data_IF_070019339020
#
_entry.id   IF_070019339020
#
_cell.length_a   1.000
_cell.length_b   1.000
_cell.length_c   1.000
_cell.angle_alpha   90.00
_cell.angle_beta   90.00
_cell.angle_gamma   90.00
#
_symmetry.space_group_name_H-M   'P 1'
#
loop_
_entity.id
_entity.type
_entity.pdbx_description
1 polymer ?
#
# COMPACT_ATOMS: atom_id res chain seq x y z
N UNK A 1 -11.34 -3.43 -1.94
CA UNK A 1 -11.93 -4.06 -0.15
C UNK A 1 -11.04 -4.55 0.90
N UNK A 2 -9.30 -5.05 0.32
CA UNK A 2 -8.87 -5.42 1.51
C UNK A 2 -7.69 -5.13 1.87
N UNK A 3 -7.31 -3.35 1.45
CA UNK A 3 -6.79 -3.07 2.62
C UNK A 3 -7.27 -2.28 3.23
N UNK A 4 -8.76 -1.87 3.30
CA UNK A 4 -9.40 -0.88 4.39
C UNK A 4 -9.38 -1.73 5.74
N UNK A 5 -9.07 -2.67 5.71
CA UNK A 5 -9.06 -3.49 7.23
C UNK A 5 -8.33 -2.90 8.30
N UNK A 6 -7.01 -2.71 7.87
CA UNK A 6 -5.86 -2.68 8.20
C UNK A 6 -6.06 -0.59 8.83
N UNK A 7 -6.98 -0.24 8.06
CA UNK A 7 -7.26 1.07 7.95
C UNK A 7 -7.97 1.37 9.61
N UNK A 8 -9.16 0.49 9.28
CA UNK A 8 -10.25 -0.09 10.63
C UNK A 8 -9.62 -0.05 11.53
N UNK A 9 -8.30 -0.82 11.84
CA UNK A 9 -7.31 -1.63 13.13
C UNK A 9 -6.71 -0.32 13.62
N UNK A 10 -6.09 0.42 12.32
CA UNK A 10 -5.28 1.98 12.92
C UNK A 10 -6.42 3.03 13.77
N UNK A 11 -8.13 2.75 13.00
CA UNK A 11 -8.91 3.83 13.61
C UNK A 11 -9.52 3.65 15.34
N UNK A 12 -8.93 2.27 15.39
CA UNK A 12 -9.82 1.45 16.56
C UNK A 12 -8.50 2.20 17.76
N UNK A 13 -7.24 2.05 17.32
CA UNK A 13 -6.40 2.29 18.34
C UNK A 13 -6.09 3.85 18.69
N UNK A 14 -6.32 4.50 17.79
CA UNK A 14 -6.41 6.33 17.68
C UNK A 14 -7.60 6.69 18.17
N UNK A 15 -8.98 6.09 18.20
CA UNK A 15 -10.33 6.19 18.54
C UNK A 15 -10.76 5.41 19.23
N UNK A 16 -10.65 4.52 20.36
CA UNK A 16 -11.11 3.58 21.30
C UNK A 16 -12.49 3.47 21.30
N UNK A 17 -13.19 4.88 21.75
CA UNK A 17 -14.98 5.18 21.50
C UNK A 17 -15.25 3.90 20.23
N UNK A 18 -14.34 3.84 18.75
CA UNK A 18 -15.16 3.16 17.75
C UNK A 18 -15.37 1.84 17.72
N UNK A 19 -14.39 1.46 18.41
CA UNK A 19 -13.62 -0.41 18.50
C UNK A 19 -15.16 -0.83 18.60
N UNK A 20 -15.88 -0.67 19.57
CA UNK A 20 -17.06 -2.06 19.56
C UNK A 20 -17.48 -2.07 17.85
N UNK A 21 -18.07 -0.78 17.58
CA UNK A 21 -18.75 -0.47 16.11
C UNK A 21 -17.70 -1.37 15.04
N UNK A 22 -16.35 -0.29 15.76
CA UNK A 22 -15.56 -1.22 13.48
C UNK A 22 -16.03 -2.96 13.84
N UNK A 23 -15.42 -3.44 15.54
CA UNK A 23 -15.59 -4.54 15.54
C UNK A 23 -17.11 -5.09 14.91
N UNK A 24 -17.84 -4.98 15.05
CA UNK A 24 -19.47 -5.02 14.78
C UNK A 24 -19.54 -4.94 13.33
N UNK A 25 -18.82 -4.07 12.64
CA UNK A 25 -18.92 -3.85 11.35
C UNK A 25 -17.94 -4.98 10.35
N UNK A 26 -16.68 -5.35 10.86
CA UNK A 26 -15.84 -5.84 10.14
C UNK A 26 -16.46 -7.64 10.49
N UNK A 27 -16.65 -7.87 11.20
CA UNK A 27 -17.76 -9.50 11.77
C UNK A 27 -18.78 -9.56 11.14
N UNK A 28 -19.32 -8.63 10.39
CA UNK A 28 -20.16 -8.92 9.31
C UNK A 28 -20.16 -9.19 8.04
N UNK A 29 -19.23 -9.38 7.88
CA UNK A 29 -18.10 -9.37 6.23
C UNK A 29 -18.29 -10.96 6.32
N UNK A 30 -18.01 -11.20 5.00
CA UNK A 30 -17.73 -12.72 4.91
C UNK A 30 -16.64 -13.61 4.13
N UNK A 31 -15.83 -13.35 5.53
CA UNK A 31 -14.43 -13.65 5.09
C UNK A 31 -13.71 -14.84 4.11
N UNK A 32 -15.43 -15.67 3.80
CA UNK A 32 -14.60 -17.06 2.52
C UNK A 32 -14.80 -16.23 1.78
N UNK A 33 -15.52 -15.24 1.27
CA UNK A 33 -15.20 -14.38 -0.34
C UNK A 33 -14.60 -13.74 -0.37
N UNK A 34 -13.35 -13.11 1.00
CA UNK A 34 -12.12 -12.08 0.70
C UNK A 34 -11.00 -12.99 0.63
N UNK A 35 -11.27 -14.40 1.46
CA UNK A 35 -9.64 -15.04 1.60
C UNK A 35 -10.05 -16.78 1.60
N UNK A 36 -9.20 -17.48 0.43
CA UNK A 36 -9.27 -18.81 0.34
C UNK A 36 -8.53 -19.53 1.42
N UNK A 37 -8.87 -20.68 1.11
CA UNK A 37 -8.52 -21.61 2.66
C UNK A 37 -6.70 -22.03 2.75
N UNK A 38 -6.71 -21.62 1.12
CA UNK A 38 -4.54 -21.38 1.28
C UNK A 38 -4.58 -20.04 1.44
N UNK A 39 -5.08 -19.51 1.56
CA UNK A 39 -4.63 -17.76 1.98
C UNK A 39 -4.48 -16.84 0.92
N UNK A 40 -5.26 -17.11 -0.46
CA UNK A 40 -5.34 -16.10 -1.80
C UNK A 40 -6.48 -15.22 -1.20
N UNK A 41 -5.70 -13.99 -1.27
CA UNK A 41 -6.78 -12.88 -1.23
C UNK A 41 -7.56 -12.31 -3.07
N UNK A 42 -9.11 -11.89 -2.64
CA UNK A 42 -9.78 -11.88 -3.70
C UNK A 42 -10.72 -10.67 -3.28
N UNK A 43 -10.77 -9.85 -4.10
CA UNK A 43 -11.57 -8.90 -4.54
C UNK A 43 -12.79 -9.40 -5.11
N UNK A 44 -13.87 -8.58 -5.29
CA UNK A 44 -15.32 -8.97 -5.89
C UNK A 44 -16.22 -7.68 -6.64
N UNK A 45 -16.32 -7.77 -7.33
CA UNK A 45 -17.23 -7.08 -8.73
C UNK A 45 -18.48 -7.50 -8.75
N UNK A 46 -19.75 -6.36 -8.41
CA UNK A 46 -20.88 -7.08 -8.34
C UNK A 46 -21.09 -6.22 -9.93
N UNK A 47 -21.79 -7.51 -10.86
CA UNK A 47 -22.50 -7.20 -12.14
C UNK A 47 -23.89 -7.32 -12.34
N UNK A 48 -24.81 -7.08 -12.56
CA UNK A 48 -26.51 -7.38 -12.54
C UNK A 48 -26.87 -8.52 -11.12
N UNK A 49 -26.08 -8.04 -10.04
CA UNK A 49 -26.60 -8.77 -8.98
C UNK A 49 -25.63 -10.38 -8.65
N UNK A 50 -24.80 -10.11 -9.29
CA UNK A 50 -23.64 -11.57 -9.64
C UNK A 50 -22.24 -10.89 -9.38
N UNK A 51 -21.99 -11.86 -8.18
CA UNK A 51 -20.83 -11.69 -7.43
C UNK A 51 -19.80 -12.36 -8.40
N UNK A 52 -18.88 -11.77 -8.63
CA UNK A 52 -17.70 -12.14 -9.39
C UNK A 52 -16.47 -11.51 -8.81
N UNK A 53 -15.62 -12.65 -8.48
CA UNK A 53 -14.50 -12.79 -7.84
C UNK A 53 -13.25 -12.74 -8.37
N UNK A 54 -12.00 -12.09 -8.29
CA UNK A 54 -11.13 -11.85 -9.02
C UNK A 54 -10.06 -11.83 -8.00
N UNK A 55 -8.99 -12.02 -8.41
CA UNK A 55 -7.53 -12.40 -7.81
C UNK A 55 -6.78 -10.89 -7.52
N UNK A 56 -7.07 -10.25 -6.10
CA UNK A 56 -6.60 -8.90 -5.91
C UNK A 56 -5.11 -9.10 -5.26
N UNK A 57 -4.28 -8.14 -5.44
CA UNK A 57 -3.27 -7.81 -5.19
C UNK A 57 -2.05 -8.59 -5.82
N UNK A 58 -1.03 -8.03 -5.76
CA UNK A 58 0.33 -8.24 -6.40
C UNK A 58 1.68 -8.34 -5.39
N UNK A 59 3.12 -8.69 -5.27
CA UNK A 59 3.68 -8.27 -4.47
C UNK A 59 3.97 -6.70 -4.36
N UNK A 60 4.33 -6.55 -2.82
CA UNK A 60 3.79 -5.35 -1.83
C UNK A 60 2.56 -5.64 -1.60
N UNK A 61 1.84 -5.18 -2.53
CA UNK A 61 0.20 -5.17 -1.85
C UNK A 61 -0.33 -6.00 -1.18
N UNK A 62 0.25 -7.80 -1.74
CA UNK A 62 -0.63 -8.92 -0.81
C UNK A 62 0.35 -8.78 0.94
N UNK A 63 1.31 -8.57 0.77
CA UNK A 63 2.21 -8.40 2.02
C UNK A 63 1.29 -6.97 2.71
N UNK A 64 1.71 -5.99 2.57
CA UNK A 64 0.99 -5.15 3.21
C UNK A 64 -0.45 -5.65 3.81
N UNK A 65 -1.29 -6.06 2.86
CA UNK A 65 -2.90 -6.30 2.87
C UNK A 65 -2.74 -7.60 3.83
N UNK A 66 -1.52 -8.15 4.33
CA UNK A 66 -1.80 -9.32 4.87
C UNK A 66 -1.56 -9.25 6.78
N UNK A 67 -1.32 -8.16 7.16
CA UNK A 67 -0.89 -7.40 8.15
C UNK A 67 -2.18 -7.56 8.93
N UNK A 68 -3.40 -6.90 7.95
CA UNK A 68 -4.70 -6.45 8.66
C UNK A 68 -5.38 -7.98 8.59
N UNK A 69 -5.38 -8.71 7.92
CA UNK A 69 -5.70 -10.46 8.04
C UNK A 69 -5.20 -10.94 9.21
N UNK A 70 -3.73 -10.67 9.91
CA UNK A 70 -2.84 -11.24 10.84
C UNK A 70 -3.74 -10.55 12.32
N UNK A 71 -4.10 -9.21 12.20
CA UNK A 71 -5.06 -8.36 13.68
C UNK A 71 -6.23 -8.75 13.76
N UNK A 72 -6.50 -9.34 12.44
CA UNK A 72 -7.72 -9.87 12.90
C UNK A 72 -7.96 -11.76 12.87
N UNK A 73 -6.90 -12.49 13.78
CA UNK A 73 -6.82 -13.50 13.60
C UNK A 73 -6.65 -14.63 12.44
N UNK A 74 -6.27 -14.38 11.33
CA UNK A 74 -6.51 -15.09 10.17
C UNK A 74 -5.20 -14.95 9.16
N UNK A 75 -4.80 -16.24 8.87
CA UNK A 75 -3.27 -15.77 8.42
C UNK A 75 -3.41 -16.58 6.86
N UNK A 76 -3.41 -15.06 6.25
CA UNK A 76 -3.25 -15.66 4.82
C UNK A 76 -1.66 -15.89 4.15
N UNK A 77 -1.78 -17.51 4.43
CA UNK A 77 -0.05 -17.73 4.19
C UNK A 77 0.10 -17.75 2.69
N UNK A 78 -1.13 -17.24 1.70
CA UNK A 78 -0.02 -17.54 0.12
C UNK A 78 -0.17 -15.78 0.08
N UNK A 79 -0.51 -14.79 0.65
CA UNK A 79 -0.22 -13.72 0.47
C UNK A 79 0.55 -12.91 1.37
N UNK A 80 1.17 -13.40 1.96
CA UNK A 80 2.29 -13.14 2.63
C UNK A 80 3.71 -13.73 2.44
N UNK A 81 3.34 -15.16 1.39
CA UNK A 81 4.73 -15.37 0.66
C UNK A 81 5.26 -14.64 -0.19
N UNK A 82 6.25 -13.75 -0.29
CA UNK A 82 6.71 -13.52 -1.28
C UNK A 82 6.89 -14.13 -2.88
N UNK A 83 7.19 -15.26 -2.72
CA UNK A 83 7.15 -16.05 -3.84
C UNK A 83 5.71 -16.67 -4.74
N UNK A 84 5.79 -16.94 -5.62
CA UNK A 84 7.22 -16.52 -6.76
C UNK A 84 7.68 -15.02 -6.60
N UNK A 85 8.71 -14.68 -6.94
CA UNK A 85 9.55 -13.59 -7.11
C UNK A 85 10.54 -13.97 -8.75
N UNK A 86 10.41 -12.67 -9.16
CA UNK A 86 11.62 -12.44 -10.07
C UNK A 86 12.16 -11.23 -9.94
N UNK A 87 13.47 -10.89 -10.40
CA UNK A 87 14.44 -10.05 -10.13
C UNK A 87 14.76 -8.74 -11.48
N UNK A 88 14.56 -7.83 -11.05
CA UNK A 88 14.95 -6.72 -12.26
C UNK A 88 15.89 -5.64 -11.48
N UNK A 89 17.41 -5.60 -12.35
CA UNK A 89 18.50 -4.74 -12.07
C UNK A 89 17.84 -3.04 -12.69
N UNK A 90 17.95 -1.96 -12.07
CA UNK A 90 17.88 -0.81 -12.58
C UNK A 90 18.99 -0.21 -11.67
N UNK A 91 20.30 0.32 -12.25
CA UNK A 91 21.42 1.38 -11.83
C UNK A 91 21.74 0.78 -10.87
N UNK A 92 22.34 -0.64 -10.81
CA UNK A 92 22.73 -1.66 -9.90
C UNK A 92 21.59 -1.52 -8.58
N UNK A 93 20.60 -1.63 -8.55
CA UNK A 93 20.05 -1.82 -7.83
C UNK A 93 18.90 -3.03 -7.89
N UNK A 94 18.81 -4.40 -7.48
CA UNK A 94 17.73 -5.51 -7.67
C UNK A 94 16.28 -5.09 -6.78
N UNK A 95 15.53 -5.30 -7.60
CA UNK A 95 13.66 -4.75 -7.56
C UNK A 95 13.55 -6.00 -7.58
N UNK A 96 12.96 -6.34 -6.26
CA UNK A 96 11.70 -7.55 -6.81
C UNK A 96 10.68 -7.33 -7.22
N UNK A 97 10.31 -8.12 -7.55
CA UNK A 97 8.51 -8.09 -8.33
C UNK A 97 8.15 -9.18 -8.47
N UNK A 98 6.40 -9.36 -8.48
CA UNK A 98 5.53 -10.47 -8.88
C UNK A 98 6.35 -11.47 -9.80
N UNK A 99 6.43 -12.57 -9.54
CA UNK A 99 6.73 -13.83 -10.62
C UNK A 99 5.57 -14.09 -11.77
N UNK A 100 4.32 -14.07 -10.73
CA UNK A 100 3.47 -14.79 -11.93
C UNK A 100 3.11 -14.50 -12.86
N UNK A 101 2.90 -14.71 -14.25
CA UNK A 101 2.70 -14.64 -15.26
C UNK A 101 1.25 -13.45 -16.11
N UNK A 102 1.65 -12.29 -16.14
CA UNK A 102 -0.13 -11.81 -16.59
C UNK A 102 -0.42 -12.03 -17.73
N UNK A 103 0.21 -12.77 -18.18
CA UNK A 103 -0.59 -13.74 -19.96
C UNK A 103 -1.74 -14.97 -19.18
N UNK A 104 -1.16 -15.51 -17.89
CA UNK A 104 -1.70 -16.50 -16.96
C UNK A 104 -3.04 -16.23 -16.54
N UNK A 105 -2.80 -14.91 -15.73
CA UNK A 105 -3.64 -14.41 -14.33
C UNK A 105 -3.96 -13.19 -14.66
N UNK A 106 -4.14 -12.29 -15.98
CA UNK A 106 -5.04 -11.45 -16.30
C UNK A 106 -4.39 -10.52 -16.08
N UNK A 107 -3.81 -10.15 -14.85
CA UNK A 107 -3.60 -8.91 -14.06
C UNK A 107 -2.21 -8.46 -13.99
N UNK A 108 -2.16 -7.22 -14.28
CA UNK A 108 -0.61 -6.04 -14.33
C UNK A 108 0.05 -6.45 -12.85
N UNK A 109 1.23 -6.39 -13.22
CA UNK A 109 2.42 -6.40 -12.19
C UNK A 109 3.39 -5.41 -11.91
N UNK A 110 2.73 -4.17 -11.52
CA UNK A 110 3.68 -2.69 -11.46
C UNK A 110 4.28 -2.56 -10.11
N UNK A 111 5.43 -2.81 -10.50
CA UNK A 111 6.12 -1.68 -9.12
C UNK A 111 6.18 -0.50 -8.73
N UNK A 112 5.20 -0.24 -7.77
CA UNK A 112 5.34 1.28 -7.13
C UNK A 112 5.38 1.45 -5.84
N UNK A 113 5.68 2.27 -5.32
CA UNK A 113 6.17 2.47 -4.02
C UNK A 113 5.21 2.49 -2.84
N UNK A 114 4.13 2.83 -2.81
CA UNK A 114 2.82 2.95 -1.80
C UNK A 114 2.95 2.04 -1.31
N UNK A 115 2.88 0.38 -1.11
CA UNK A 115 2.53 -0.28 -0.01
C UNK A 115 4.08 -0.44 0.20
N UNK A 116 4.99 -0.33 -0.38
CA UNK A 116 6.62 -0.19 0.66
C UNK A 116 6.01 0.74 1.34
N UNK A 117 5.95 1.99 1.48
CA UNK A 117 5.46 3.20 2.20
C UNK A 117 4.31 3.35 3.32
N UNK A 118 3.73 2.41 2.62
CA UNK A 118 2.49 2.59 4.11
C UNK A 118 3.32 1.10 5.18
N UNK A 119 3.25 0.42 4.48
CA UNK A 119 4.41 -0.55 5.80
C UNK A 119 5.20 0.18 6.58
N UNK A 120 6.62 1.12 5.64
CA UNK A 120 7.00 1.90 6.47
C UNK A 120 5.95 2.92 7.53
N UNK A 121 5.60 3.47 7.02
CA UNK A 121 4.68 4.71 7.71
C UNK A 121 3.88 3.73 9.28
N UNK A 122 3.16 3.06 8.58
CA UNK A 122 2.43 2.22 9.41
C UNK A 122 3.12 1.40 10.71
N UNK A 123 3.73 0.40 10.05
CA UNK A 123 4.12 -0.64 10.76
C UNK A 123 6.10 -0.82 10.89
N UNK A 124 6.28 0.59 10.85
CA UNK A 124 7.85 0.52 10.31
C UNK A 124 8.72 -0.81 9.98
N UNK A 125 7.93 -1.26 8.95
CA UNK A 125 8.57 -2.93 8.62
C UNK A 125 8.74 -3.49 9.31
N UNK A 126 8.50 -3.76 10.56
CA UNK A 126 8.29 -4.69 11.50
C UNK A 126 7.64 -5.28 11.28
N UNK A 127 7.61 -6.85 11.94
CA UNK A 127 6.75 -7.87 12.07
C UNK A 127 5.56 -7.61 12.29
N UNK A 128 4.24 -7.75 12.42
CA UNK A 128 3.11 -7.49 13.48
C UNK A 128 2.89 -7.98 14.92
N UNK A 129 3.58 -9.07 15.12
CA UNK A 129 3.84 -9.61 16.38
C UNK A 129 4.69 -8.60 17.13
N UNK A 130 6.03 -7.89 16.60
CA UNK A 130 6.44 -7.46 17.28
C UNK A 130 6.17 -6.30 18.05
N UNK A 131 6.16 -6.15 19.33
CA UNK A 131 5.70 -5.63 20.38
C UNK A 131 6.92 -4.25 21.59
N UNK A 132 8.10 -4.75 20.64
CA UNK A 132 9.08 -4.73 22.11
C UNK A 132 10.35 -3.95 21.27
N UNK A 133 10.89 -4.28 19.46
CA UNK A 133 11.61 -3.60 19.07
C UNK A 133 11.83 -1.97 19.23
N UNK A 134 12.54 -1.32 19.20
CA UNK A 134 12.61 0.16 18.95
C UNK A 134 12.43 0.39 17.41
N UNK A 135 11.73 1.57 17.27
CA UNK A 135 11.58 1.98 15.83
C UNK A 135 12.49 2.31 14.96
N UNK A 136 13.70 2.53 15.86
CA UNK A 136 15.08 2.68 14.97
C UNK A 136 15.39 1.20 14.44
N UNK A 137 14.63 0.10 14.74
CA UNK A 137 15.10 -1.10 14.03
C UNK A 137 13.72 -2.06 13.61
N UNK A 138 14.15 -2.43 12.16
CA UNK A 138 13.10 -3.04 11.39
C UNK A 138 13.32 -4.82 11.42
N UNK A 139 12.48 -5.10 12.21
CA UNK A 139 12.32 -6.57 12.51
C UNK A 139 11.90 -7.67 11.17
N UNK A 140 11.07 -6.94 10.24
CA UNK A 140 10.81 -7.94 8.74
C UNK A 140 11.88 -7.09 7.85
N UNK A 141 12.97 -7.86 7.77
CA UNK A 141 14.75 -7.23 6.80
C UNK A 141 14.37 -7.01 5.76
N UNK A 142 13.44 -8.74 4.91
CA UNK A 142 12.66 -8.45 3.81
C UNK A 142 12.05 -7.28 3.22
N UNK A 143 11.09 -7.01 3.63
CA UNK A 143 10.57 -6.00 3.67
C UNK A 143 10.78 -4.38 3.74
N UNK A 144 11.30 -4.79 4.73
CA UNK A 144 12.40 -3.00 4.80
C UNK A 144 13.66 -2.85 3.59
N UNK A 145 14.54 -4.05 2.82
CA UNK A 145 15.39 -4.23 2.16
C UNK A 145 14.74 -3.97 1.13
N UNK A 146 13.00 -4.16 0.56
CA UNK A 146 12.65 -3.83 -0.21
C UNK A 146 12.01 -2.69 -1.15
N UNK A 147 11.64 -2.04 0.66
CA UNK A 147 11.49 -0.64 0.41
C UNK A 147 12.35 -0.04 0.29
N UNK A 148 13.96 0.12 0.78
CA UNK A 148 14.80 0.87 0.66
C UNK A 148 15.42 0.62 -0.93
N UNK A 149 15.29 -0.64 -1.66
CA UNK A 149 15.27 -0.90 -3.18
C UNK A 149 14.51 0.13 -3.65
N UNK A 150 13.36 -0.04 -3.91
CA UNK A 150 11.91 1.01 -4.19
C UNK A 150 12.59 2.44 -4.22
N UNK A 151 12.79 2.63 -3.05
CA UNK A 151 13.36 4.29 -2.25
C UNK A 151 14.89 4.65 -3.29
N UNK A 152 15.94 3.80 -2.95
CA UNK A 152 17.12 3.73 -3.99
C UNK A 152 17.63 4.46 -5.07
N UNK A 153 16.64 2.97 -6.13
CA UNK A 153 16.54 3.54 -7.09
C UNK A 153 15.59 4.39 -7.73
N UNK A 154 15.33 5.55 -7.35
CA UNK A 154 14.36 6.46 -7.72
C UNK A 154 15.33 7.65 -7.37
N UNK A 155 16.12 7.68 -6.37
CA UNK A 155 17.63 8.07 -6.09
C UNK A 155 18.54 8.32 -7.22
N UNK A 156 19.01 7.17 -7.45
CA UNK A 156 19.75 6.66 -8.70
C UNK A 156 19.24 7.40 -10.04
N UNK A 157 17.95 7.18 -10.29
CA UNK A 157 17.49 7.67 -11.42
C UNK A 157 18.16 9.28 -11.45
N UNK A 158 17.86 10.09 -10.54
CA UNK A 158 18.09 11.48 -10.24
C UNK A 158 19.59 11.79 -10.62
N UNK A 159 20.38 10.58 -9.81
CA UNK A 159 21.92 10.62 -10.19
C UNK A 159 22.84 10.20 -11.39
N UNK A 160 22.00 9.52 -12.28
CA UNK A 160 22.03 9.16 -13.43
C UNK A 160 21.45 10.04 -14.78
N UNK A 161 20.45 10.62 -14.76
CA UNK A 161 19.24 10.71 -15.75
C UNK A 161 18.91 11.96 -15.90
N UNK A 162 19.20 12.64 -13.93
CA UNK A 162 18.84 14.19 -13.98
C UNK A 162 17.37 14.23 -14.12
N UNK A 163 16.36 13.31 -13.51
CA UNK A 163 14.97 13.38 -14.00
C UNK A 163 14.72 12.99 -12.29
N UNK A 164 14.06 13.55 -11.48
CA UNK A 164 13.25 13.28 -10.17
C UNK A 164 12.17 12.82 -10.20
N UNK A 165 12.16 11.70 -9.42
CA UNK A 165 11.71 10.84 -9.23
C UNK A 165 10.61 10.36 -8.11
N UNK A 166 9.46 10.52 -7.79
CA UNK A 166 8.70 9.86 -6.72
C UNK A 166 7.24 8.67 -7.69
N UNK A 167 7.45 8.03 -7.85
CA UNK A 167 6.66 7.12 -8.71
C UNK A 167 6.09 6.30 -7.76
N UNK A 168 4.65 6.55 -8.07
CA UNK A 168 3.46 6.00 -7.43
C UNK A 168 1.87 5.75 -8.10
N UNK A 169 1.21 4.75 -7.73
CA UNK A 169 -0.10 5.17 -8.77
C UNK A 169 -0.58 6.69 -8.41
N UNK A 170 -1.52 7.17 -9.06
CA UNK A 170 -2.11 8.42 -9.17
C UNK A 170 -3.58 8.40 -9.96
N UNK A 171 -4.74 9.48 -10.12
CA UNK A 171 -5.30 9.88 -10.70
C UNK A 171 -4.98 11.12 -11.26
N UNK A 172 -5.67 10.95 -13.05
CA UNK A 172 -5.14 11.96 -13.51
C UNK A 172 -6.16 12.74 -14.26
N UNK A 173 -6.62 13.64 -14.53
CA UNK A 173 -7.47 14.94 -15.01
C UNK A 173 -8.55 14.39 -16.27
N UNK A 174 -7.48 13.65 -17.38
CA UNK A 174 -8.00 13.19 -18.72
C UNK A 174 -8.10 11.70 -18.68
N UNK A 175 -8.32 10.96 -19.81
CA UNK A 175 -8.03 9.59 -20.05
C UNK A 175 -6.70 9.03 -19.77
N UNK A 176 -6.59 8.40 -18.78
CA UNK A 176 -7.20 7.12 -18.52
C UNK A 176 -7.74 7.20 -17.51
N UNK A 177 -7.70 8.40 -16.71
CA UNK A 177 -8.19 8.94 -14.99
C UNK A 177 -7.47 7.82 -13.93
N UNK A 178 -6.75 6.82 -14.26
CA UNK A 178 -5.82 6.23 -13.18
C UNK A 178 -4.81 5.89 -14.31
N UNK A 179 -3.67 6.12 -13.64
CA UNK A 179 -2.07 4.91 -13.92
C UNK A 179 -1.57 4.79 -12.75
N UNK A 180 -0.80 3.56 -13.08
CA UNK A 180 0.08 2.63 -12.55
C UNK A 180 1.25 3.57 -12.93
N UNK A 181 1.86 4.51 -12.21
CA UNK A 181 3.04 4.44 -12.48
C UNK A 181 4.28 4.11 -11.92
N UNK A 182 4.91 3.48 -12.49
CA UNK A 182 5.77 1.96 -12.03
C UNK A 182 6.81 2.56 -12.57
N UNK A 183 8.00 1.58 -11.17
CA UNK A 183 9.07 1.98 -11.16
C UNK A 183 9.37 0.61 -12.73
N UNK A 184 9.22 -0.51 -12.43
CA UNK A 184 9.09 -1.20 -13.40
C UNK A 184 8.12 -2.14 -13.64
N UNK A 185 7.71 -2.36 -14.53
CA UNK A 185 6.51 -3.16 -15.40
C UNK A 185 6.57 -3.63 -16.38
N UNK A 186 6.16 -4.85 -17.05
CA UNK A 186 5.76 -4.92 -18.23
C UNK A 186 7.48 -5.69 -19.05
N UNK A 187 8.34 -5.57 -18.34
CA UNK A 187 9.67 -5.90 -18.75
C UNK A 187 10.48 -4.21 -18.73
N UNK A 188 9.90 -2.98 -18.83
CA UNK A 188 10.05 -2.16 -18.75
C UNK A 188 10.39 -0.96 -17.72
N UNK A 189 11.83 -0.57 -17.48
CA UNK A 189 11.47 0.33 -15.98
C UNK A 189 11.25 1.74 -16.47
N UNK A 190 10.44 2.79 -15.53
CA UNK A 190 9.91 3.79 -15.37
C UNK A 190 8.66 3.94 -16.62
N UNK A 191 7.80 2.82 -17.01
CA UNK A 191 6.54 2.76 -17.42
C UNK A 191 5.65 3.04 -16.65
N UNK A 192 4.36 4.10 -17.43
CA UNK A 192 3.12 4.58 -16.55
C UNK A 192 2.24 3.51 -17.55
N UNK A 193 1.21 2.99 -16.92
CA UNK A 193 0.44 1.90 -17.19
C UNK A 193 -1.16 2.31 -17.04
N UNK A 194 -1.95 2.29 -17.65
CA UNK A 194 -3.64 2.17 -17.43
C UNK A 194 -3.92 0.67 -17.13
N UNK A 195 -5.17 0.14 -16.49
CA UNK A 195 -5.46 -0.63 -15.99
C UNK A 195 -5.44 -1.61 -16.96
N UNK A 196 -5.90 -1.32 -18.22
CA UNK A 196 -6.01 -2.45 -19.96
C UNK A 196 -4.42 -2.61 -19.32
N UNK A 197 -3.23 -2.11 -19.15
CA UNK A 197 -1.76 -2.40 -20.08
C UNK A 197 -1.15 -1.33 -20.84
N UNK A 198 -1.99 -0.49 -21.27
CA UNK A 198 -1.44 1.00 -22.52
C UNK A 198 -0.79 1.72 -21.55
N UNK A 199 0.24 1.84 -22.41
CA UNK A 199 1.42 2.77 -21.84
C UNK A 199 0.83 4.44 -22.24
N UNK A 200 1.42 4.98 -20.93
CA UNK A 200 0.96 6.41 -20.95
C UNK A 200 1.89 6.89 -20.24
N UNK A 201 3.41 7.08 -20.90
CA UNK A 201 4.74 7.78 -20.01
C UNK A 201 4.09 8.99 -19.79
N UNK A 202 3.90 9.74 -21.09
CA UNK A 202 3.39 11.38 -20.76
C UNK A 202 3.03 11.55 -19.72
N UNK A 203 2.22 11.00 -18.88
CA UNK A 203 1.54 10.57 -17.02
C UNK A 203 2.38 11.01 -16.13
N UNK A 204 3.36 10.41 -16.70
CA UNK A 204 4.70 10.29 -15.35
C UNK A 204 4.46 11.46 -14.79
N UNK A 205 4.68 11.20 -13.81
CA UNK A 205 4.90 12.38 -12.51
C UNK A 205 5.87 12.19 -11.43
N UNK A 206 6.16 13.13 -11.00
CA UNK A 206 6.16 13.42 -9.41
C UNK A 206 5.18 13.58 -8.64
N UNK A 207 4.80 12.57 -7.59
CA UNK A 207 3.45 12.28 -6.51
C UNK A 207 3.86 13.25 -5.28
N UNK A 208 2.84 14.15 -5.37
CA UNK A 208 3.02 14.57 -3.68
C UNK A 208 2.64 14.08 -2.76
N UNK A 209 2.22 12.78 -2.74
CA UNK A 209 2.17 11.76 -1.95
C UNK A 209 3.19 11.61 -1.52
N UNK A 210 3.76 10.44 -2.36
CA UNK A 210 4.98 9.32 -2.60
C UNK A 210 6.69 10.42 -2.05
N UNK A 211 6.37 12.16 -2.64
CA UNK A 211 7.48 12.56 -1.76
C UNK A 211 7.14 12.79 -0.51
N UNK A 212 5.87 13.23 0.06
CA UNK A 212 6.01 13.32 1.47
C UNK A 212 6.58 12.10 2.21
N UNK A 213 5.58 11.04 2.21
CA UNK A 213 6.25 9.67 2.52
C UNK A 213 7.25 9.03 2.46
N UNK A 214 8.04 9.65 1.26
CA UNK A 214 9.54 9.32 1.32
C UNK A 214 10.32 9.93 2.02
N UNK A 215 9.78 11.22 2.21
CA UNK A 215 10.66 12.32 3.18
C UNK A 215 10.23 12.20 4.59
N UNK A 216 9.25 11.43 5.21
CA UNK A 216 9.02 11.27 6.19
C UNK A 216 9.70 9.71 6.60
N UNK A 217 10.24 9.09 5.86
CA UNK A 217 10.70 7.55 6.19
C UNK A 217 12.64 8.05 5.88
N UNK A 218 12.65 8.79 4.68
CA UNK A 218 14.42 8.58 4.45
C UNK A 218 14.57 9.99 4.30
N UNK A 219 15.80 10.28 5.95
CA UNK A 219 16.11 11.87 5.43
C UNK A 219 17.68 11.91 4.73
N UNK A 220 17.43 12.33 3.65
CA UNK A 220 18.37 12.85 2.22
C UNK A 220 18.30 13.68 2.01
N UNK A 221 19.54 14.53 1.27
CA UNK A 221 18.96 15.55 0.39
C UNK A 221 18.21 15.38 -0.90
N UNK A 222 17.88 14.61 -1.19
CA UNK A 222 16.73 13.80 -2.55
C UNK A 222 15.37 14.17 -1.74
N UNK A 223 15.33 13.25 -0.64
CA UNK A 223 14.03 13.74 -0.05
C UNK A 223 13.75 15.06 0.14
N UNK A 224 14.32 15.90 0.19
CA UNK A 224 14.73 17.49 0.97
C UNK A 224 14.04 18.30 -0.53
N UNK A 225 14.73 17.70 -1.70
CA UNK A 225 14.69 17.97 -2.87
C UNK A 225 13.25 17.84 -3.89
N UNK A 226 12.80 16.82 -3.30
CA UNK A 226 11.27 16.13 -3.68
C UNK A 226 10.78 17.20 -3.02
N UNK A 227 10.55 17.45 -1.41
CA UNK A 227 9.91 18.44 -1.01
C UNK A 227 9.69 19.96 -1.79
N UNK A 228 11.03 20.46 -2.10
CA UNK A 228 11.32 21.81 -2.95
C UNK A 228 10.52 21.70 -4.00
N UNK A 229 10.22 20.29 -4.51
CA UNK A 229 9.08 20.34 -5.94
C UNK A 229 7.86 20.34 -5.84
N UNK A 230 7.25 20.07 -4.87
CA UNK A 230 6.28 19.23 -4.50
C UNK A 230 5.15 20.63 -3.42
N UNK A 231 5.92 21.56 -3.43
CA UNK A 231 5.64 22.44 -2.47
C UNK A 231 4.41 23.22 -2.45
N UNK A 232 4.85 23.91 -3.91
CA UNK A 232 3.74 24.21 -4.53
C UNK A 232 2.35 24.11 -5.37
N UNK A 233 2.37 22.35 -4.95
CA UNK A 233 1.42 21.94 -5.70
C UNK A 233 0.24 22.10 -4.37
N UNK A 234 0.41 22.61 -3.11
CA UNK A 234 -0.84 23.32 -1.56
C UNK A 234 -1.29 24.01 -2.07
N UNK A 235 -2.66 23.85 -2.42
CA UNK A 235 -3.80 24.83 -2.59
C UNK A 235 -4.12 25.21 -1.18
N UNK A 236 -4.14 26.37 -0.95
CA UNK A 236 -4.70 26.73 0.70
C UNK A 236 -6.27 26.50 1.31
N UNK A 237 -7.53 25.95 0.19
CA UNK A 237 -8.56 26.49 0.79
C UNK A 237 -8.73 24.81 0.06
N UNK A 238 -8.25 23.92 -0.78
CA UNK A 238 -8.47 22.37 -1.10
C UNK A 238 -7.53 21.67 -0.88
N UNK A 239 -6.04 21.79 -0.29
CA UNK A 239 -4.94 21.02 0.15
C UNK A 239 -4.21 20.74 -1.35
N UNK A 240 -3.78 19.38 -1.27
CA UNK A 240 -2.43 18.91 -1.95
C UNK A 240 -2.99 18.81 -3.52
N UNK A 241 -2.50 18.85 -4.74
CA UNK A 241 -2.52 18.60 -6.13
C UNK A 241 -1.74 17.35 -6.00
N UNK A 242 -2.55 16.50 -6.77
CA UNK A 242 -1.44 15.28 -7.41
C UNK A 242 -0.06 14.47 -7.42
N UNK A 243 0.30 15.90 -7.81
CA UNK A 243 0.93 15.77 -8.27
C UNK A 243 1.94 16.91 -9.66
N UNK A 244 3.05 16.65 -10.47
CA UNK A 244 3.86 17.46 -10.96
C UNK A 244 4.43 16.65 -12.29
N UNK A 245 3.57 16.87 -13.33
CA UNK A 245 4.71 15.75 -14.62
C UNK A 245 5.79 16.32 -14.47
N UNK A 246 6.50 14.72 -14.72
CA UNK A 246 7.70 14.63 -15.05
C UNK A 246 8.54 15.26 -16.49
N UNK A 247 7.67 15.29 -17.56
CA UNK A 247 8.07 15.87 -18.75
C UNK A 247 8.08 17.22 -19.07
N UNK A 248 6.42 18.03 -18.81
CA UNK A 248 6.04 18.89 -18.87
C UNK A 248 6.01 20.41 -17.51
N UNK A 249 6.68 19.97 -16.35
CA UNK A 249 6.68 20.50 -15.17
C UNK A 249 5.43 20.71 -14.94
N UNK A 250 4.03 20.61 -15.69
CA UNK A 250 2.58 21.08 -15.22
C UNK A 250 1.91 20.06 -13.87
N UNK A 251 0.97 20.75 -13.46
CA UNK A 251 0.80 20.13 -11.78
C UNK A 251 -0.27 19.67 -12.92
N UNK A 252 -0.90 18.18 -12.39
CA UNK A 252 -1.40 17.88 -12.24
C UNK A 252 -2.72 17.93 -10.89
N UNK A 253 -3.81 19.02 -11.77
CA UNK A 253 -4.26 19.59 -10.53
C UNK A 253 -5.62 18.62 -9.86
N UNK A 254 -5.74 17.74 -10.03
CA UNK A 254 -6.66 16.49 -9.84
C UNK A 254 -6.57 16.72 -8.07
N UNK A 255 -7.67 16.84 -7.10
CA UNK A 255 -7.46 16.09 -5.88
C UNK A 255 -8.50 15.32 -5.51
N UNK A 256 -7.39 14.28 -4.66
CA UNK A 256 -7.51 13.20 -4.38
C UNK A 256 -7.84 12.99 -2.86
N UNK A 257 -8.45 11.97 -2.61
CA UNK A 257 -8.46 11.52 -0.93
C UNK A 257 -7.49 10.84 -0.75
N UNK A 258 -6.67 10.13 -1.57
CA UNK A 258 -5.45 9.37 -1.44
C UNK A 258 -4.48 10.52 -1.53
N UNK A 259 -4.35 11.32 -2.28
CA UNK A 259 -2.93 11.93 -2.06
C UNK A 259 -3.23 13.46 -0.62
N UNK A 260 -4.28 13.48 0.10
CA UNK A 260 -4.33 14.30 0.65
C UNK A 260 -4.24 13.82 2.11
N UNK A 261 -4.86 12.49 1.99
CA UNK A 261 -4.53 11.70 3.43
C UNK A 261 -3.45 10.93 3.18
N UNK A 262 -2.65 10.73 2.26
CA UNK A 262 -1.29 10.47 2.40
C UNK A 262 -0.06 11.42 2.67
N UNK A 263 -0.29 12.54 2.55
CA UNK A 263 0.03 13.35 3.02
C UNK A 263 0.03 13.99 4.53
N UNK A 264 -1.27 14.19 4.81
CA UNK A 264 -1.72 13.87 6.21
C UNK A 264 -0.71 12.54 7.11
N UNK A 265 -0.76 11.72 6.74
CA UNK A 265 -0.23 10.10 7.07
C UNK A 265 0.99 10.72 7.38
N UNK A 266 1.82 11.01 6.49
CA UNK A 266 3.28 11.41 6.50
C UNK A 266 3.73 12.28 7.47
N UNK A 267 2.66 13.02 7.33
CA UNK A 267 3.19 14.48 9.11
C UNK A 267 2.83 13.70 10.15
N UNK A 268 1.66 12.76 10.04
CA UNK A 268 1.40 12.32 11.26
C UNK A 268 2.37 11.67 11.93
N UNK A 269 2.83 10.75 11.07
CA UNK A 269 4.25 9.50 11.82
C UNK A 269 5.25 10.72 11.94
N UNK A 270 5.67 11.69 11.24
CA UNK A 270 6.49 12.51 11.41
C UNK A 270 6.67 13.62 12.99
N UNK A 271 5.08 13.57 13.18
CA UNK A 271 4.83 13.69 14.79
C UNK A 271 4.76 12.80 15.71
N UNK A 272 4.34 11.02 15.05
CA UNK A 272 4.52 10.20 16.35
C UNK A 272 5.11 8.98 15.86
N UNK A 273 5.74 8.88 15.06
CA UNK A 273 6.48 7.51 15.02
C UNK A 273 5.36 7.07 13.87
N UNK A 274 5.65 5.48 14.10
CA UNK A 274 4.76 4.26 13.42
C UNK A 274 3.15 4.77 14.28
N UNK A 275 2.78 4.47 12.70
CA UNK A 275 1.01 4.78 12.94
C UNK A 275 0.37 3.48 13.78
N UNK A 276 0.88 2.45 13.66
CA UNK A 276 0.01 0.84 14.39
C UNK A 276 0.87 1.16 15.47
N UNK A 277 -0.09 0.32 16.55
CA UNK A 277 0.80 0.13 18.28
C UNK A 277 -0.44 -0.63 17.94
N UNK A 278 0.08 -1.71 18.47
CA UNK A 278 -0.93 -2.91 18.98
C UNK A 278 -1.34 -2.55 20.55
N UNK A 279 -2.68 -3.12 20.33
CA UNK A 279 -3.12 -3.25 22.08
C UNK A 279 -3.17 -4.69 22.17
N UNK A 280 -3.25 -4.71 23.45
CA UNK A 280 -3.28 -6.28 24.83
C UNK A 280 -4.74 -5.75 24.93
N UNK A 281 -5.84 -4.55 25.13
CA UNK A 281 -6.75 -4.48 25.56
C UNK A 281 -7.82 -5.96 25.12
N UNK A 282 -8.69 -6.01 25.85
CA UNK A 282 -9.28 -7.42 25.35
C UNK A 282 -10.73 -6.45 24.73
N UNK A 283 -11.04 -6.82 23.34
CA UNK A 283 -11.99 -6.05 22.27
C UNK A 283 -13.18 -6.97 22.03
N UNK A 284 -14.39 -6.73 21.73
CA UNK A 284 -15.40 -7.53 21.09
C UNK A 284 -14.63 -8.51 20.48
N UNK A 285 -14.46 -8.36 19.65
CA UNK A 285 -13.98 -9.16 18.53
C UNK A 285 -13.08 -10.81 19.34
N UNK A 286 -12.40 -10.40 19.97
CA UNK A 286 -11.69 -11.50 20.87
C UNK A 286 -12.91 -12.00 22.01
N UNK A 287 -13.84 -11.45 22.40
CA UNK A 287 -15.33 -12.26 23.36
C UNK A 287 -15.97 -13.10 21.92
N UNK A 288 -15.86 -12.35 20.80
CA UNK A 288 -16.69 -13.46 19.55
C UNK A 288 -15.59 -14.76 19.05
N UNK A 289 -15.05 -14.21 19.19
CA UNK A 289 -14.09 -15.72 18.30
C UNK A 289 -13.33 -16.57 19.66
N UNK A 290 -14.07 -16.10 20.74
CA UNK A 290 -13.21 -17.31 22.14
C UNK A 290 -14.94 -17.73 22.26
N UNK A 291 -16.10 -17.11 21.75
CA UNK A 291 -16.97 -17.91 22.59
C UNK A 291 -17.77 -19.43 21.83
N UNK A 292 -18.04 -20.05 22.78
CA UNK A 292 -18.20 -21.64 22.30
C UNK A 292 -19.93 -21.25 21.59
N UNK A 293 -21.00 -20.43 21.65
CA UNK A 293 -22.07 -20.31 21.76
C UNK A 293 -22.54 -19.22 20.44
N UNK A 294 -21.16 -18.46 19.75
CA UNK A 294 -21.51 -17.39 19.33
C UNK A 294 -20.48 -17.54 18.12
N UNK A 295 -20.66 -18.12 17.21
CA UNK A 295 -19.52 -17.89 15.45
C UNK A 295 -20.26 -17.00 14.68
N UNK A 296 -19.75 -15.89 14.24
CA UNK A 296 -20.56 -14.98 13.32
C UNK A 296 -20.63 -16.18 11.88
N UNK A 297 -21.98 -16.29 11.54
CA UNK A 297 -22.13 -17.01 10.27
C UNK A 297 -21.62 -17.03 9.36
N UNK A 298 -20.57 -15.95 8.95
CA UNK A 298 -19.89 -15.60 7.70
C UNK A 298 -18.74 -15.63 8.06
N UNK A 299 -17.94 -17.64 8.08
CA UNK A 299 -16.98 -17.66 8.11
C UNK A 299 -15.90 -17.28 9.06
N UNK A 300 -15.49 -17.14 10.02
CA UNK A 300 -14.16 -16.40 10.88
C UNK A 300 -13.77 -17.83 11.60
N UNK A 301 -12.51 -17.98 11.56
CA UNK A 301 -11.28 -18.93 12.88
C UNK A 301 -11.42 -20.47 12.27
N UNK A 302 -12.31 -20.91 12.45
CA UNK A 302 -12.09 -22.48 12.62
C UNK A 302 -11.99 -23.16 10.92
N UNK A 303 -12.71 -22.35 10.45
CA UNK A 303 -12.11 -22.84 8.67
C UNK A 303 -10.99 -23.07 8.36
N UNK A 304 -9.69 -22.14 9.06
CA UNK A 304 -8.62 -21.49 8.56
C UNK A 304 -7.20 -21.79 9.27
N UNK A 305 -7.61 -23.16 10.32
CA UNK A 305 -6.66 -23.68 11.24
C UNK A 305 -5.97 -24.93 10.56
#
# INVERSE_FOLDING_TARGET
MITGIIVLAIVKRHSPEFSEYIDKAVLRWNFCELISSDGELYGAVVNDGQISRYKEGRLGVEEYTSYGYIDWHIVPEKAINIEPYDVATIYGVDLIFDGRDPRIFNVLRPVYSTPYLWMGLEFNWDDIGDEHSSDATHTNQTLSAMADAIYLVQEKRWENERIYTARGEHVVSGEPYFVYDAIYGLGTPWITLAEDGSSHDLLALISTRVAFQMWALWKTDYTERLMILVKELYDPQRGWYEGRFELTSAYEKSLSLKTNAGVLEALLYKQQGKLYQRSTDKEYRDVKFNSRFDHPGNCLVETFR
#
